data_IF_923406258508
#
_entry.id   IF_923406258508
#
_cell.length_a   1.000
_cell.length_b   1.000
_cell.length_c   1.000
_cell.angle_alpha   90.00
_cell.angle_beta   90.00
_cell.angle_gamma   90.00
#
_symmetry.space_group_name_H-M   'P 1'
#
loop_
_entity.id
_entity.type
_entity.pdbx_description
1 polymer ?
#
# COMPACT_ATOMS: atom_id res chain seq x y z
N UNK A 1 31.79 -19.19 -26.02
CA UNK A 1 31.92 -19.30 -24.63
C UNK A 1 30.63 -18.27 -24.48
N UNK A 2 29.61 -18.69 -23.88
CA UNK A 2 28.61 -17.26 -23.56
C UNK A 2 28.39 -17.83 -21.98
N UNK A 3 28.56 -16.89 -21.34
CA UNK A 3 28.29 -16.33 -19.93
C UNK A 3 27.01 -16.17 -19.61
N UNK A 4 25.94 -16.87 -18.89
CA UNK A 4 24.84 -16.51 -18.11
C UNK A 4 24.60 -14.83 -17.08
N UNK A 5 23.91 -14.07 -17.47
CA UNK A 5 23.73 -12.41 -17.54
C UNK A 5 23.85 -12.52 -15.64
N UNK A 6 23.83 -13.52 -14.84
CA UNK A 6 23.82 -13.71 -13.69
C UNK A 6 25.36 -13.82 -13.38
N UNK A 7 25.92 -14.16 -14.14
CA UNK A 7 27.74 -14.66 -14.13
C UNK A 7 28.55 -13.29 -14.25
N UNK A 8 27.61 -12.94 -15.80
CA UNK A 8 28.37 -11.19 -15.44
C UNK A 8 28.05 -10.62 -14.88
N UNK A 9 26.84 -10.19 -14.00
CA UNK A 9 26.49 -9.16 -13.48
C UNK A 9 27.43 -9.27 -11.65
N UNK A 10 27.75 -10.93 -11.73
CA UNK A 10 29.00 -10.94 -9.98
C UNK A 10 29.91 -11.23 -10.61
N UNK A 11 30.44 -11.18 -11.92
CA UNK A 11 32.18 -11.09 -12.47
C UNK A 11 32.10 -9.42 -12.46
N UNK A 12 31.29 -8.65 -12.60
CA UNK A 12 30.72 -7.20 -12.59
C UNK A 12 31.79 -6.76 -11.76
N UNK A 13 30.88 -6.82 -10.36
CA UNK A 13 30.77 -6.48 -8.86
C UNK A 13 32.56 -6.90 -8.53
N UNK A 14 32.72 -7.99 -8.84
CA UNK A 14 33.80 -8.88 -8.96
C UNK A 14 35.18 -8.22 -9.03
N UNK A 15 35.35 -7.52 -10.46
CA UNK A 15 36.41 -6.41 -10.82
C UNK A 15 36.49 -4.77 -10.66
N UNK A 16 35.22 -4.76 -9.93
CA UNK A 16 35.05 -3.02 -9.61
C UNK A 16 35.45 -3.30 -7.88
N UNK A 17 36.22 -4.27 -7.11
CA UNK A 17 36.39 -4.34 -5.87
C UNK A 17 37.93 -4.85 -6.08
N UNK A 18 38.84 -5.56 -7.43
CA UNK A 18 39.68 -5.95 -8.01
C UNK A 18 41.03 -4.76 -8.43
N UNK A 19 41.52 -4.31 -7.89
CA UNK A 19 42.62 -3.75 -8.46
C UNK A 19 43.38 -4.99 -8.51
N UNK A 20 44.93 -4.41 -9.44
CA UNK A 20 46.08 -5.84 -9.42
C UNK A 20 46.96 -5.59 -8.15
N UNK A 21 46.56 -4.86 -7.10
CA UNK A 21 47.19 -4.79 -5.33
C UNK A 21 46.37 -5.29 -4.45
N UNK A 22 45.27 -6.03 -4.44
CA UNK A 22 43.89 -6.09 -3.72
C UNK A 22 44.11 -7.60 -3.45
N UNK A 23 44.68 -7.93 -2.21
CA UNK A 23 44.37 -8.86 -1.62
C UNK A 23 42.97 -9.65 -1.15
N UNK A 24 42.99 -10.98 -1.32
CA UNK A 24 41.42 -11.51 -1.20
C UNK A 24 41.07 -10.84 0.21
N UNK A 25 41.89 -10.82 1.08
CA UNK A 25 41.35 -10.42 2.49
C UNK A 25 40.49 -8.86 2.43
N UNK A 26 41.31 -7.66 1.75
CA UNK A 26 40.90 -6.42 0.95
C UNK A 26 39.35 -7.31 0.48
N UNK A 27 39.15 -8.15 -0.70
CA UNK A 27 37.87 -8.37 -1.18
C UNK A 27 36.48 -8.51 0.27
N UNK A 28 36.96 -9.60 0.72
CA UNK A 28 36.06 -10.26 2.02
C UNK A 28 35.91 -9.03 2.97
N UNK A 29 36.90 -7.80 3.28
CA UNK A 29 36.20 -6.71 4.22
C UNK A 29 35.01 -5.90 3.13
N UNK A 30 35.03 -5.57 2.08
CA UNK A 30 34.63 -4.80 1.61
C UNK A 30 33.13 -5.00 0.97
N UNK A 31 33.10 -7.09 0.94
CA UNK A 31 31.94 -7.68 0.69
C UNK A 31 31.22 -7.51 2.29
N UNK A 32 31.74 -7.92 3.51
CA UNK A 32 30.84 -7.17 4.02
C UNK A 32 30.53 -6.05 4.58
N UNK A 33 31.43 -4.88 4.07
CA UNK A 33 31.05 -3.35 4.09
C UNK A 33 29.61 -3.50 3.16
N UNK A 34 29.67 -3.86 2.04
CA UNK A 34 28.51 -3.67 1.00
C UNK A 34 27.37 -4.65 1.97
N UNK A 35 27.57 -5.59 2.54
CA UNK A 35 26.27 -6.68 2.80
C UNK A 35 26.16 -5.61 4.01
N UNK A 36 26.27 -5.32 5.39
CA UNK A 36 26.26 -4.57 6.18
C UNK A 36 25.64 -3.23 5.80
N UNK A 37 26.32 -2.28 5.05
CA UNK A 37 25.30 -1.27 4.28
C UNK A 37 23.93 -1.90 3.31
N UNK A 38 23.83 -3.25 3.27
CA UNK A 38 22.60 -3.52 2.20
C UNK A 38 21.65 -3.23 3.86
N UNK A 39 21.82 -4.31 4.94
CA UNK A 39 21.46 -4.48 6.13
C UNK A 39 20.53 -3.79 6.46
N UNK A 40 21.35 -1.85 6.63
CA UNK A 40 21.02 -1.01 7.53
C UNK A 40 20.15 -0.14 6.78
N UNK A 41 20.12 -0.33 5.37
CA UNK A 41 19.02 0.04 4.47
C UNK A 41 17.74 -0.55 4.35
N UNK A 42 17.90 -2.22 4.83
CA UNK A 42 16.78 -2.44 4.81
C UNK A 42 16.43 -2.33 6.30
N UNK A 43 16.96 -2.27 7.30
CA UNK A 43 16.17 -1.26 8.44
C UNK A 43 15.88 -0.41 8.45
N UNK A 44 16.52 0.59 7.89
CA UNK A 44 16.18 1.99 7.83
C UNK A 44 14.70 2.04 7.26
N UNK A 45 14.70 0.97 6.01
CA UNK A 45 13.19 1.28 5.14
C UNK A 45 12.20 0.67 5.76
N UNK A 46 12.68 -0.84 7.06
CA UNK A 46 11.39 -1.19 7.42
C UNK A 46 11.26 0.06 8.78
N UNK A 47 12.23 0.15 9.45
CA UNK A 47 11.61 1.31 10.58
C UNK A 47 10.80 2.61 9.74
N UNK A 48 11.13 2.99 8.69
CA UNK A 48 10.49 4.16 8.24
C UNK A 48 8.95 3.77 7.44
N UNK A 49 8.64 2.57 7.26
CA UNK A 49 7.54 1.53 6.79
C UNK A 49 6.94 1.26 7.96
N UNK A 50 7.38 1.52 9.42
CA UNK A 50 6.61 1.09 10.83
C UNK A 50 6.20 2.12 11.31
N UNK A 51 7.59 3.01 11.31
CA UNK A 51 7.42 4.40 12.30
C UNK A 51 6.24 5.30 12.07
N UNK A 52 5.88 5.88 13.21
CA UNK A 52 4.68 6.54 13.08
C UNK A 52 3.32 6.08 12.62
N UNK A 53 1.84 6.27 13.37
CA UNK A 53 1.03 5.93 13.29
C UNK A 53 0.40 6.79 12.20
N UNK A 54 -0.28 5.41 11.29
CA UNK A 54 -1.18 6.35 10.05
C UNK A 54 -2.47 7.40 10.41
N UNK A 55 -2.53 7.72 10.37
CA UNK A 55 -3.75 8.98 10.09
C UNK A 55 -4.84 8.30 9.73
N UNK A 56 -5.77 8.62 10.53
CA UNK A 56 -7.55 8.12 10.43
C UNK A 56 -8.35 9.25 9.92
N UNK A 57 -9.12 8.69 8.79
CA UNK A 57 -9.82 9.69 8.26
C UNK A 57 -11.54 9.35 9.09
N UNK A 58 -12.10 8.76 9.42
CA UNK A 58 -13.13 9.17 9.31
C UNK A 58 -13.04 8.54 11.64
N UNK A 59 -11.99 8.13 12.43
CA UNK A 59 -12.20 7.88 13.68
C UNK A 59 -13.11 6.77 13.48
N UNK A 60 -13.65 5.97 12.69
CA UNK A 60 -14.70 4.23 12.85
C UNK A 60 -13.92 3.80 13.46
N UNK A 61 -14.76 3.12 14.43
CA UNK A 61 -13.89 1.47 14.65
C UNK A 61 -13.44 0.44 14.15
N UNK A 62 -13.83 0.51 13.25
CA UNK A 62 -13.38 -0.14 12.02
C UNK A 62 -12.42 0.13 11.54
N UNK A 63 -11.62 1.50 11.69
CA UNK A 63 -10.38 2.17 10.76
C UNK A 63 -9.88 1.97 11.96
N UNK A 64 -9.85 2.17 13.28
CA UNK A 64 -9.05 2.34 14.34
C UNK A 64 -8.50 0.70 14.78
N UNK A 65 -9.52 -0.56 14.62
CA UNK A 65 -9.29 -1.82 14.59
C UNK A 65 -8.09 -2.10 13.04
N UNK A 66 -8.70 -1.77 11.50
CA UNK A 66 -7.85 -1.88 10.72
C UNK A 66 -6.04 -1.70 11.19
N UNK A 67 -6.24 -0.14 11.10
CA UNK A 67 -4.91 0.45 11.65
C UNK A 67 -3.76 -0.10 13.02
N UNK A 68 -4.74 -1.02 13.54
CA UNK A 68 -3.78 -2.02 14.82
C UNK A 68 -3.81 -3.30 14.03
N UNK A 69 -4.19 -3.80 13.33
CA UNK A 69 -3.65 -4.73 12.62
C UNK A 69 -2.89 -5.03 11.05
N UNK A 70 -3.57 -4.24 10.39
CA UNK A 70 -2.70 -4.02 9.14
C UNK A 70 -0.97 -3.58 8.84
N UNK A 71 -0.75 -3.20 8.05
CA UNK A 71 0.99 -2.63 7.58
C UNK A 71 0.76 -1.76 7.17
N UNK A 72 1.18 -0.58 7.17
CA UNK A 72 1.20 0.60 6.53
C UNK A 72 0.52 1.14 5.40
N UNK A 73 0.79 0.30 4.23
CA UNK A 73 0.72 -0.14 2.86
C UNK A 73 -0.81 -0.37 2.96
N UNK A 74 -0.95 -1.68 3.65
CA UNK A 74 -2.56 -2.10 3.51
C UNK A 74 -3.13 -1.37 3.82
N UNK A 75 -2.73 -0.69 5.17
CA UNK A 75 -3.86 -0.24 6.06
C UNK A 75 -4.54 1.57 5.08
N UNK A 76 -3.44 1.85 4.13
CA UNK A 76 -3.68 3.32 3.25
C UNK A 76 -4.64 2.81 2.15
N UNK A 77 -4.47 1.57 1.57
CA UNK A 77 -5.37 0.46 0.45
C UNK A 77 -6.44 0.75 1.53
N UNK A 78 -6.97 0.21 2.38
CA UNK A 78 -8.08 0.13 2.83
C UNK A 78 -9.07 1.04 3.30
N UNK A 79 -7.68 1.99 3.95
CA UNK A 79 -8.68 3.66 3.87
C UNK A 79 -9.44 3.78 2.67
N UNK A 80 -8.54 3.83 1.50
CA UNK A 80 -8.76 4.72 -0.17
C UNK A 80 -10.24 3.80 -0.44
N UNK A 81 -10.30 2.35 -0.10
CA UNK A 81 -11.61 1.37 -0.61
C UNK A 81 -13.05 1.33 0.55
N UNK A 82 -12.47 2.02 1.96
CA UNK A 82 -13.45 2.26 2.51
C UNK A 82 -14.12 3.23 2.57
N UNK A 83 -13.36 4.73 2.24
CA UNK A 83 -13.97 6.28 1.83
C UNK A 83 -14.66 5.40 0.40
N UNK A 84 -14.10 4.94 -0.18
CA UNK A 84 -15.41 5.02 -1.98
C UNK A 84 -16.39 3.91 -1.33
N UNK A 85 -16.17 2.92 -0.45
CA UNK A 85 -17.70 1.91 -0.24
C UNK A 85 -18.72 2.82 0.15
N UNK A 86 -18.48 3.39 1.56
CA UNK A 86 -19.28 4.27 2.70
C UNK A 86 -20.05 5.04 1.49
N UNK A 87 -19.55 5.78 0.56
CA UNK A 87 -20.06 6.88 -0.38
C UNK A 87 -20.49 7.88 0.10
N UNK A 88 -19.76 8.57 1.66
CA UNK A 88 -19.38 9.82 2.18
C UNK A 88 -17.96 10.26 2.60
N UNK A 89 -17.99 11.56 2.40
CA UNK A 89 -16.97 12.19 2.96
C UNK A 89 -16.92 13.26 4.14
N UNK A 90 -16.37 13.04 5.18
CA UNK A 90 -15.70 13.73 6.15
C UNK A 90 -15.26 14.85 6.44
N UNK A 91 -15.35 15.97 6.64
CA UNK A 91 -15.14 16.90 7.18
C UNK A 91 -14.87 17.12 8.52
N UNK A 92 -13.84 17.71 8.65
CA UNK A 92 -13.64 18.08 10.28
C UNK A 92 -14.32 19.32 10.40
N UNK A 93 -15.03 19.53 11.36
CA UNK A 93 -15.48 21.00 11.96
C UNK A 93 -14.72 21.33 13.45
N UNK A 94 -14.97 22.04 13.76
CA UNK A 94 -14.38 22.82 15.52
C UNK A 94 -15.11 21.40 16.13
N UNK A 95 -14.71 21.27 17.59
CA UNK A 95 -15.15 20.64 18.72
C UNK A 95 -15.34 18.99 18.20
N UNK A 96 -14.74 18.17 17.62
CA UNK A 96 -15.30 16.77 17.25
C UNK A 96 -16.56 16.85 16.28
N UNK A 97 -16.83 17.44 15.81
CA UNK A 97 -17.76 17.54 15.31
C UNK A 97 -17.80 17.26 13.54
N UNK A 98 -18.09 16.23 13.00
CA UNK A 98 -17.89 16.08 11.57
C UNK A 98 -19.27 16.44 10.31
N UNK A 99 -19.05 16.49 9.15
CA UNK A 99 -20.00 17.14 8.53
C UNK A 99 -19.51 16.21 7.40
N UNK A 100 -20.80 15.15 7.49
CA UNK A 100 -20.75 14.24 6.18
C UNK A 100 -21.17 14.74 4.91
N UNK A 101 -20.81 14.69 3.90
CA UNK A 101 -21.00 14.96 2.65
C UNK A 101 -21.28 13.56 1.92
N UNK A 102 -22.24 13.59 1.52
CA UNK A 102 -22.89 12.67 0.17
C UNK A 102 -21.95 12.74 -1.06
N UNK A 103 -20.86 11.74 -1.38
CA UNK A 103 -19.92 11.33 -2.65
C UNK A 103 -20.98 11.72 -3.89
N UNK A 104 -21.27 12.20 -4.06
CA UNK A 104 -22.32 12.43 -5.58
C UNK A 104 -21.31 10.99 -6.58
N UNK A 105 -21.92 9.96 -6.34
CA UNK A 105 -21.86 8.87 -7.32
C UNK A 105 -22.36 9.14 -8.14
N UNK A 106 -21.64 10.07 -9.27
CA UNK A 106 -22.31 9.84 -11.00
C UNK A 106 -23.13 8.62 -11.02
N UNK A 107 -24.45 8.37 -11.04
CA UNK A 107 -25.81 7.78 -11.57
C UNK A 107 -25.25 6.63 -12.14
N UNK A 108 -25.29 5.21 -11.41
CA UNK A 108 -25.28 4.35 -12.39
C UNK A 108 -26.61 4.27 -12.97
N UNK A 109 -26.73 4.09 -14.23
CA UNK A 109 -27.93 3.99 -15.11
C UNK A 109 -28.77 2.94 -14.50
N UNK A 110 -29.75 3.17 -13.95
CA UNK A 110 -30.77 2.76 -13.55
C UNK A 110 -31.47 1.49 -14.61
N UNK A 111 -30.74 0.03 -14.95
CA UNK A 111 -31.44 -0.93 -15.22
C UNK A 111 -33.08 -0.72 -15.82
N UNK A 112 -33.48 -0.81 -16.24
CA UNK A 112 -34.92 -0.79 -16.55
C UNK A 112 -35.19 -1.86 -16.54
N UNK A 113 -35.98 -2.64 -15.20
CA UNK A 113 -36.85 -3.83 -15.05
C UNK A 113 -38.40 -3.35 -15.25
N UNK A 114 -38.74 -3.66 -16.65
CA UNK A 114 -39.88 -3.83 -17.19
C UNK A 114 -40.97 -3.95 -16.16
N UNK A 115 -42.27 -2.83 -16.74
CA UNK A 115 -43.84 -3.05 -15.95
C UNK A 115 -44.33 -4.28 -16.23
N UNK A 116 -44.64 -5.08 -15.43
CA UNK A 116 -45.51 -6.24 -16.04
C UNK A 116 -46.86 -5.26 -15.70
N UNK A 117 -48.13 -5.52 -16.47
CA UNK A 117 -49.20 -5.10 -16.23
C UNK A 117 -49.85 -6.02 -15.44
N UNK A 118 -49.96 -4.81 -13.83
CA UNK A 118 -51.49 -5.66 -13.17
C UNK A 118 -52.65 -6.52 -13.96
N UNK A 119 -53.01 -7.48 -14.02
CA UNK A 119 -54.56 -7.87 -14.61
C UNK A 119 -55.43 -7.73 -13.35
N UNK A 120 -56.47 -7.28 -13.93
CA UNK A 120 -57.48 -7.38 -13.37
C UNK A 120 -58.51 -8.35 -12.48
N UNK A 121 -58.69 -8.58 -11.04
CA UNK A 121 -59.44 -9.78 -10.55
C UNK A 121 -60.57 -8.63 -9.95
N UNK A 122 -61.66 -8.26 -10.89
CA UNK A 122 -63.44 -8.22 -10.14
C UNK A 122 -63.47 -9.41 -9.37
N UNK A 123 -64.02 -8.96 -8.18
CA UNK A 123 -64.63 -10.22 -7.44
C UNK A 123 -65.97 -9.40 -6.84
N UNK A 124 -67.20 -10.21 -7.05
CA UNK A 124 -68.49 -9.96 -6.78
C UNK A 124 -69.10 -9.41 -5.48
#
# INVERSE_FOLDING_TARGET
>A
MTTSQRSESMNALTKMFMDNHTSVCKLVIQFEKVVSSRYDKEDEADFKSRDGESSLWSHNPIEVQARSVYTKRVFSEFKNQFRCTTGYDLTELENNCYKISTIQHSTLPAQGTERVPKQEKNFN
#
